data_IF_768556402866
#
_entry.id   IF_768556402866
#
_cell.length_a   1.000
_cell.length_b   1.000
_cell.length_c   1.000
_cell.angle_alpha   90.00
_cell.angle_beta   90.00
_cell.angle_gamma   90.00
#
_symmetry.space_group_name_H-M   'P 1'
#
loop_
_entity.id
_entity.type
_entity.pdbx_description
1 polymer ?
#
# COMPACT_ATOMS: atom_id res chain seq x y z
N UNK A 1 19.17 3.22 13.29
CA UNK A 1 17.96 2.69 13.73
C UNK A 1 18.01 2.25 12.59
N UNK A 2 16.96 1.39 12.13
CA UNK A 2 16.59 0.50 10.77
C UNK A 2 15.93 1.91 9.34
N UNK A 3 16.31 1.76 8.15
CA UNK A 3 15.79 2.32 7.28
C UNK A 3 14.27 1.81 7.29
N UNK A 4 13.36 2.47 7.00
CA UNK A 4 11.62 2.12 7.08
C UNK A 4 11.13 3.27 5.87
N UNK A 5 9.90 2.56 4.91
CA UNK A 5 9.04 2.82 3.86
C UNK A 5 7.76 2.51 4.14
N UNK A 6 7.07 3.54 5.03
CA UNK A 6 5.71 3.22 5.09
C UNK A 6 5.30 3.64 3.62
N UNK A 7 4.05 2.96 3.13
CA UNK A 7 3.49 2.88 2.27
C UNK A 7 2.05 3.05 2.21
N UNK A 8 1.69 4.50 2.54
CA UNK A 8 -0.04 4.26 2.72
C UNK A 8 -0.70 4.47 1.05
N UNK A 9 -1.53 3.50 1.00
CA UNK A 9 -2.23 3.01 -0.43
C UNK A 9 -3.28 3.06 -0.16
N UNK A 10 -4.13 3.30 -1.39
CA UNK A 10 -5.51 3.18 -1.49
C UNK A 10 -5.58 2.37 -2.96
N UNK A 11 -6.47 0.99 -3.26
CA UNK A 11 -6.62 0.39 -4.48
C UNK A 11 -7.34 1.31 -5.44
N UNK A 12 -7.88 2.15 -4.83
CA UNK A 12 -8.55 3.44 -5.95
C UNK A 12 -7.79 4.51 -6.65
N UNK A 13 -6.40 4.21 -5.80
CA UNK A 13 -5.69 5.59 -6.61
C UNK A 13 -4.45 3.96 -7.73
N UNK A 14 -4.91 4.15 -9.25
CA UNK A 14 -3.59 3.28 -9.84
C UNK A 14 -2.66 3.39 -9.66
N UNK A 15 -1.81 5.08 -9.00
CA UNK A 15 -0.26 5.46 -8.77
C UNK A 15 0.09 4.59 -7.68
N UNK A 16 -0.96 4.05 -6.49
CA UNK A 16 -0.91 3.49 -5.31
C UNK A 16 -0.87 1.85 -5.89
N UNK A 17 -0.67 0.92 -7.39
CA UNK A 17 -0.58 0.12 -7.85
C UNK A 17 0.90 0.13 -8.22
N UNK A 18 0.74 1.18 -8.97
CA UNK A 18 2.67 1.70 -9.42
C UNK A 18 3.74 1.53 -8.23
N UNK A 19 3.19 2.18 -7.55
CA UNK A 19 4.28 2.15 -6.41
C UNK A 19 4.18 0.91 -5.20
N UNK A 20 3.13 -0.05 -5.25
CA UNK A 20 2.94 -1.30 -4.87
C UNK A 20 4.23 -2.34 -5.67
N UNK A 21 3.48 -1.91 -7.01
CA UNK A 21 4.39 -3.12 -7.74
C UNK A 21 6.18 -2.79 -7.98
N UNK A 22 5.98 -1.53 -7.76
CA UNK A 22 7.76 -1.04 -7.69
C UNK A 22 8.36 -1.48 -6.24
N UNK A 23 7.76 -1.48 -5.23
CA UNK A 23 8.33 -1.89 -4.29
C UNK A 23 8.63 -3.27 -3.90
N UNK A 24 7.31 -4.24 -4.15
CA UNK A 24 7.53 -5.61 -4.66
C UNK A 24 8.56 -6.20 -5.37
N UNK A 25 8.87 -5.32 -6.96
CA UNK A 25 9.82 -5.52 -7.63
C UNK A 25 11.11 -5.79 -7.14
N UNK A 26 11.49 -4.40 -6.04
CA UNK A 26 12.56 -4.56 -5.38
C UNK A 26 12.77 -4.76 -4.09
N UNK A 27 11.90 -5.36 -3.52
CA UNK A 27 11.78 -5.85 -2.05
C UNK A 27 13.12 -6.39 -1.62
N UNK A 28 14.07 -7.40 -2.66
CA UNK A 28 14.73 -8.28 -2.17
C UNK A 28 16.03 -7.31 -2.18
N UNK A 29 16.10 -6.38 -3.08
CA UNK A 29 17.14 -5.39 -3.27
C UNK A 29 16.75 -4.13 -2.04
N UNK A 30 15.73 -4.08 -1.52
CA UNK A 30 16.01 -2.99 -0.36
C UNK A 30 15.98 -3.37 1.28
N UNK A 31 15.41 -4.90 0.97
CA UNK A 31 16.03 -5.77 2.29
C UNK A 31 17.33 -5.89 2.14
N UNK A 32 18.05 -6.33 1.63
CA UNK A 32 20.02 -6.20 1.42
C UNK A 32 20.40 -5.33 1.98
N UNK A 33 19.77 -4.07 1.70
CA UNK A 33 20.09 -2.89 2.00
C UNK A 33 19.69 -2.27 3.50
N UNK A 34 18.99 -3.15 4.04
CA UNK A 34 18.58 -2.83 5.02
C UNK A 34 17.09 -1.97 5.02
N UNK A 35 16.23 -1.59 4.23
CA UNK A 35 14.77 -1.19 4.11
C UNK A 35 13.99 -1.96 4.52
N UNK A 36 13.36 -1.78 5.48
CA UNK A 36 12.07 -2.65 5.71
C UNK A 36 11.01 -1.67 4.98
N UNK A 37 10.13 -2.41 4.47
CA UNK A 37 8.69 -1.99 3.86
C UNK A 37 7.65 -2.18 4.73
N UNK A 38 6.66 -1.13 4.84
CA UNK A 38 4.97 -1.41 5.65
C UNK A 38 4.13 -0.99 4.73
N UNK A 39 3.30 -1.73 4.38
CA UNK A 39 2.37 -2.00 3.29
C UNK A 39 0.96 -1.17 4.53
N UNK A 40 -0.01 0.46 4.26
CA UNK A 40 -0.27 0.51 5.03
C UNK A 40 -1.62 1.02 4.24
N UNK A 41 -3.26 0.32 4.78
CA UNK A 41 -4.60 0.98 4.36
C UNK A 41 -4.64 2.32 4.80
N UNK A 42 -5.07 3.64 3.26
CA UNK A 42 -5.83 4.26 3.75
C UNK A 42 -7.18 4.61 3.22
N UNK A 43 -7.98 5.61 3.56
CA UNK A 43 -9.24 5.36 2.47
C UNK A 43 -9.13 7.31 2.10
N UNK A 44 -9.04 7.18 0.52
CA UNK A 44 -9.49 7.96 0.07
C UNK A 44 -10.13 8.11 -1.24
N UNK A 45 -11.13 7.14 -1.48
CA UNK A 45 -12.47 6.27 -1.91
C UNK A 45 -12.89 5.35 -1.81
N UNK A 46 -11.59 3.68 -1.68
CA UNK A 46 -12.15 2.85 -1.68
C UNK A 46 -12.79 2.38 0.10
N UNK A 47 -13.72 2.75 0.28
CA UNK A 47 -14.26 2.52 1.86
C UNK A 47 -14.15 0.74 2.20
N UNK A 48 -15.15 0.59 1.24
CA UNK A 48 -14.93 -0.85 1.63
C UNK A 48 -14.44 -1.77 1.12
N UNK A 49 -13.32 -2.01 0.31
CA UNK A 49 -12.39 -2.80 0.37
C UNK A 49 -10.88 -2.27 1.17
N UNK A 50 -10.90 -0.81 1.28
CA UNK A 50 -9.81 -0.81 2.40
C UNK A 50 -10.49 -1.14 3.69
N UNK A 51 -11.35 -1.18 4.31
CA UNK A 51 -12.03 -2.06 5.58
C UNK A 51 -11.18 -3.44 5.43
N UNK A 52 -11.75 -4.20 4.24
CA UNK A 52 -11.35 -5.84 4.34
C UNK A 52 -9.82 -5.58 3.99
N UNK A 53 -9.17 -4.87 3.80
CA UNK A 53 -7.47 -5.04 3.78
C UNK A 53 -6.75 -4.18 5.30
N UNK A 54 -7.96 -3.59 5.72
CA UNK A 54 -7.27 -3.57 7.21
C UNK A 54 -7.43 -4.86 8.27
N UNK A 55 -8.20 -5.20 8.07
CA UNK A 55 -8.60 -6.54 8.47
C UNK A 55 -7.60 -7.56 8.20
N UNK A 56 -7.11 -7.72 7.00
CA UNK A 56 -6.40 -8.55 6.75
C UNK A 56 -5.29 -8.26 6.99
N UNK A 57 -4.51 -6.93 6.50
CA UNK A 57 -3.24 -6.46 7.26
C UNK A 57 -2.77 -6.83 8.77
N UNK A 58 -4.01 -6.88 9.90
CA UNK A 58 -3.87 -7.15 11.03
C UNK A 58 -3.89 -8.93 11.44
N UNK A 59 -4.84 -9.80 10.77
CA UNK A 59 -4.94 -10.77 10.82
C UNK A 59 -4.05 -12.01 9.48
N UNK A 60 -3.35 -11.37 9.17
CA UNK A 60 -2.62 -12.49 8.40
C UNK A 60 -1.26 -11.52 7.55
N UNK A 61 -0.45 -12.90 7.22
CA UNK A 61 0.83 -12.14 6.66
C UNK A 61 0.94 -11.27 6.28
N UNK A 62 2.13 -10.45 6.07
CA UNK A 62 2.18 -9.22 5.20
C UNK A 62 2.12 -9.77 3.07
N UNK A 63 2.54 -11.27 3.08
CA UNK A 63 2.33 -11.44 1.53
C UNK A 63 1.10 -11.75 0.95
N UNK A 64 0.18 -12.12 2.25
CA UNK A 64 -1.08 -12.60 2.37
C UNK A 64 -1.96 -10.97 1.54
N UNK A 65 -1.44 -10.31 2.72
CA UNK A 65 -1.84 -8.64 2.50
C UNK A 65 -1.76 -8.46 1.12
N UNK A 66 -0.64 -8.50 0.55
CA UNK A 66 0.00 -8.21 -0.95
C UNK A 66 -0.77 -8.66 -1.80
N UNK A 67 -0.82 -9.77 -2.01
CA UNK A 67 -1.55 -11.07 -2.95
C UNK A 67 -3.07 -10.24 -2.61
N UNK A 68 -3.99 -9.68 -1.87
CA UNK A 68 -5.00 -9.55 -1.42
C UNK A 68 -5.24 -7.87 -2.05
N UNK A 69 -4.34 -6.88 -1.62
CA UNK A 69 -4.14 -5.94 -2.31
C UNK A 69 -4.07 -5.79 -4.11
N UNK A 70 -3.57 -7.11 -4.66
CA UNK A 70 -2.71 -6.63 -6.09
C UNK A 70 -4.45 -7.62 -6.21
N UNK A 71 -5.29 -8.72 -6.11
CA UNK A 71 -6.43 -8.63 -6.85
C UNK A 71 -7.12 -7.95 -6.21
N UNK A 72 -7.43 -7.03 -5.31
CA UNK A 72 -8.31 -6.42 -5.61
C UNK A 72 -8.33 -4.94 -6.53
N UNK A 73 -7.00 -4.55 -6.90
CA UNK A 73 -6.74 -3.87 -7.79
C UNK A 73 -7.08 -3.97 -9.48
N UNK A 74 -6.62 -5.11 -9.63
CA UNK A 74 -7.21 -6.14 -10.92
C UNK A 74 -8.10 -6.40 -10.85
N UNK A 75 -9.17 -6.49 -10.03
CA UNK A 75 -10.83 -7.15 -10.31
C UNK A 75 -11.14 -5.31 -10.28
N UNK A 76 -10.32 -4.25 -9.87
CA UNK A 76 -11.17 -3.05 -10.12
C UNK A 76 -10.64 -2.61 -11.66
N UNK A 77 -9.46 -2.42 -11.70
CA UNK A 77 -9.05 -2.05 -12.67
C UNK A 77 -8.75 -2.51 -14.17
N UNK A 78 -8.21 -3.83 -14.09
CA UNK A 78 -8.22 -4.54 -15.13
C UNK A 78 -9.66 -5.18 -15.54
N UNK A 79 -9.99 -5.46 -14.37
CA UNK A 79 -11.64 -6.12 -14.36
C UNK A 79 -13.09 -5.67 -14.76
N UNK A 80 -12.55 -3.96 -14.82
CA UNK A 80 -13.43 -3.02 -14.65
C UNK A 80 -14.81 -2.98 -14.04
N UNK A 81 -14.39 -4.00 -12.83
CA UNK A 81 -15.59 -4.42 -11.67
C UNK A 81 -15.53 -3.17 -10.47
N UNK A 82 -16.38 -2.67 -10.42
CA UNK A 82 -16.80 -1.88 -9.11
C UNK A 82 -17.13 -2.70 -7.75
N UNK A 83 -15.33 -2.56 -7.31
CA UNK A 83 -15.69 -3.15 -5.72
C UNK A 83 -15.81 -2.43 -4.63
N UNK A 84 -16.80 -1.28 -4.55
CA UNK A 84 -17.31 -0.88 -3.64
C UNK A 84 -18.34 -1.94 -3.25
N UNK A 85 -18.98 -2.37 -3.95
CA UNK A 85 -20.40 -3.38 -3.86
C UNK A 85 -19.22 -4.72 -3.74
N UNK A 86 -20.09 -5.41 -2.87
CA UNK A 86 -19.65 -6.56 -1.44
C UNK A 86 -19.45 -7.54 -2.79
N UNK A 87 -20.44 -7.52 -3.46
CA UNK A 87 -20.14 -8.77 -4.43
C UNK A 87 -18.96 -9.27 -5.28
N UNK A 88 -18.60 -8.02 -5.75
CA UNK A 88 -17.45 -7.78 -6.72
C UNK A 88 -15.94 -7.80 -6.07
N UNK A 89 -16.02 -6.86 -4.70
CA UNK A 89 -15.19 -7.54 -3.46
C UNK A 89 -14.62 -9.06 -3.13
N UNK A 90 -15.83 -9.78 -2.97
CA UNK A 90 -16.03 -10.94 -2.67
C UNK A 90 -15.41 -11.25 -3.81
N UNK A 91 -15.46 -10.85 -4.84
CA UNK A 91 -15.04 -11.48 -6.29
C UNK A 91 -13.28 -11.13 -6.35
N UNK A 92 -12.81 -10.49 -6.29
CA UNK A 92 -11.52 -10.09 -5.30
C UNK A 92 -10.66 -10.88 -4.82
N UNK A 93 -11.64 -11.06 -3.50
CA UNK A 93 -10.65 -11.81 -2.11
C UNK A 93 -10.82 -13.46 -2.49
N UNK A 94 -11.70 -13.61 -3.15
CA UNK A 94 -11.32 -15.10 -3.53
C UNK A 94 -10.65 -15.62 -4.31
N UNK A 95 -9.77 -14.77 -5.14
CA UNK A 95 -8.42 -14.83 -5.74
C UNK A 95 -7.35 -15.68 -4.37
N UNK A 96 -7.85 -14.75 -3.41
CA UNK A 96 -6.66 -15.11 -2.12
C UNK A 96 -6.74 -16.04 -1.28
N UNK A 97 -8.44 -15.89 -1.12
CA UNK A 97 -9.01 -16.61 0.07
C UNK A 97 -10.22 -17.65 0.03
N UNK A 98 -10.59 -18.71 1.06
CA UNK A 98 -11.42 -19.92 0.82
C UNK A 98 -12.78 -18.40 0.78
N UNK A 99 -13.97 -19.35 0.34
CA UNK A 99 -15.21 -18.95 0.38
C UNK A 99 -15.51 -18.29 1.65
N UNK A 100 -15.43 -19.28 2.58
CA UNK A 100 -15.58 -19.01 4.17
C UNK A 100 -15.29 -17.92 4.28
N UNK A 101 -13.53 -17.94 4.40
CA UNK A 101 -13.11 -16.89 4.88
C UNK A 101 -13.11 -15.60 4.32
N UNK A 102 -13.23 -15.42 2.71
CA UNK A 102 -14.33 -14.20 2.19
C UNK A 102 -15.28 -13.65 2.79
N UNK A 103 -16.32 -14.18 3.34
CA UNK A 103 -17.56 -13.94 4.33
C UNK A 103 -16.94 -13.72 5.56
N UNK A 104 -16.15 -13.65 6.28
CA UNK A 104 -15.55 -13.51 7.62
C UNK A 104 -14.82 -11.92 7.20
N UNK A 105 -13.98 -12.06 6.58
CA UNK A 105 -13.35 -10.74 6.07
C UNK A 105 -14.31 -9.24 5.80
N UNK A 106 -15.30 -9.81 4.91
CA UNK A 106 -16.49 -9.03 4.33
C UNK A 106 -17.48 -8.81 5.99
N UNK A 107 -17.69 -9.61 6.24
CA UNK A 107 -18.46 -9.49 7.70
C UNK A 107 -17.42 -8.07 8.83
N UNK A 108 -16.32 -8.68 8.62
CA UNK A 108 -15.43 -8.18 9.74
C UNK A 108 -15.32 -6.72 9.10
N UNK A 109 -14.75 -6.00 7.99
CA UNK A 109 -14.97 -5.19 7.29
C UNK A 109 -16.63 -4.01 7.51
N UNK A 110 -17.53 -4.88 8.23
CA UNK A 110 -18.35 -4.17 8.81
C UNK A 110 -18.16 -3.88 10.41
N UNK A 111 -17.47 -4.07 10.75
CA UNK A 111 -17.46 -4.19 12.42
C UNK A 111 -16.88 -2.37 12.76
N UNK A 112 -17.53 -1.89 13.85
CA UNK A 112 -16.91 -0.65 14.67
C UNK A 112 -15.72 -0.56 14.78
N UNK A 113 -14.84 -1.87 15.13
CA UNK A 113 -13.54 -1.76 15.55
C UNK A 113 -12.76 -1.86 13.85
N UNK A 114 -12.90 -2.73 12.95
CA UNK A 114 -12.08 -2.15 11.95
C UNK A 114 -12.36 -0.70 10.98
N UNK A 115 -13.82 0.03 11.24
CA UNK A 115 -13.96 0.99 10.86
C UNK A 115 -13.25 2.72 11.65
N UNK A 116 -13.31 2.10 12.74
CA UNK A 116 -12.52 3.28 13.68
C UNK A 116 -10.65 2.58 13.16
N UNK A 117 -10.51 1.90 12.94
CA UNK A 117 -9.28 1.46 12.75
C UNK A 117 -8.95 2.04 11.24
N UNK A 118 -9.49 2.40 10.31
CA UNK A 118 -9.25 2.95 9.00
C UNK A 118 -9.15 4.06 9.27
N UNK A 119 -10.34 4.96 9.86
CA UNK A 119 -10.30 6.10 9.98
C UNK A 119 -9.69 7.03 10.75
N UNK A 120 -9.12 6.19 12.11
CA UNK A 120 -7.98 6.98 12.40
C UNK A 120 -6.31 6.61 11.80
N UNK A 121 -5.99 5.62 11.33
CA UNK A 121 -4.84 5.57 10.57
C UNK A 121 -5.18 6.52 8.80
N UNK A 122 -5.87 6.63 8.46
CA UNK A 122 -6.36 7.66 8.05
C UNK A 122 -6.51 9.17 8.47
N UNK A 123 -6.73 9.82 9.02
CA UNK A 123 -6.94 10.91 9.97
C UNK A 123 -5.39 11.12 10.47
N UNK A 124 -4.63 10.04 10.96
CA UNK A 124 -3.28 10.45 11.34
C UNK A 124 -2.54 10.97 10.49
N UNK A 125 -2.18 9.78 9.27
CA UNK A 125 -1.44 10.11 8.38
C UNK A 125 -1.67 11.85 7.80
N UNK A 126 -2.76 12.02 7.44
CA UNK A 126 -3.36 13.18 6.91
C UNK A 126 -3.42 14.70 7.80
N UNK A 127 -3.41 14.24 9.14
CA UNK A 127 -3.02 15.18 10.20
C UNK A 127 -1.50 15.41 10.63
N UNK A 128 -1.12 14.57 10.72
CA UNK A 128 0.65 14.34 11.33
C UNK A 128 1.41 14.50 10.32
N UNK A 129 1.13 13.56 9.07
CA UNK A 129 1.99 13.48 7.95
C UNK A 129 1.88 14.07 7.24
N UNK A 130 0.23 14.94 7.30
CA UNK A 130 0.06 16.11 5.73
C UNK A 130 0.19 15.18 4.76
N UNK A 131 -0.70 14.03 4.68
CA UNK A 131 -0.79 13.24 4.00
C UNK A 131 -1.62 13.86 2.98
N UNK A 132 -1.77 14.20 1.61
CA UNK A 132 -2.92 14.89 0.37
C UNK A 132 -3.20 13.55 -0.85
N UNK A 133 -2.99 12.58 -0.44
CA UNK A 133 -3.38 11.61 -2.01
C UNK A 133 -2.80 10.24 -1.79
N UNK A 134 -3.23 9.96 -2.04
CA UNK A 134 -1.98 8.17 -2.60
C UNK A 134 -1.40 7.86 -3.84
N UNK A 135 -0.01 7.18 -4.03
CA UNK A 135 0.40 6.49 -2.61
C UNK A 135 0.90 7.45 -2.30
N UNK A 136 1.18 7.92 -0.88
CA UNK A 136 2.10 8.93 0.59
C UNK A 136 2.99 7.60 1.20
N UNK A 137 4.00 8.53 1.18
CA UNK A 137 5.07 7.62 1.71
C UNK A 137 5.93 8.72 2.82
N UNK A 138 5.99 7.36 3.99
CA UNK A 138 6.71 8.31 5.72
C UNK A 138 7.84 7.41 5.55
N UNK A 139 9.25 8.30 5.07
CA UNK A 139 10.71 7.45 4.70
C UNK A 139 11.14 7.69 6.06
N UNK A 140 12.37 6.69 6.81
CA UNK A 140 12.86 7.02 7.76
C UNK A 140 14.07 6.22 7.14
N UNK A 141 15.07 7.38 7.58
CA UNK A 141 16.58 7.06 7.80
C UNK A 141 17.41 6.02 8.21
N UNK A 142 18.69 6.13 8.44
CA UNK A 142 19.60 5.46 9.20
C UNK A 142 19.64 6.19 10.51
N UNK A 143 19.27 7.19 10.30
CA UNK A 143 19.87 8.71 11.28
C UNK A 143 18.01 8.16 12.31
N UNK A 144 17.19 7.99 11.87
CA UNK A 144 16.23 8.01 12.56
C UNK A 144 14.95 9.02 11.81
N UNK A 145 15.35 9.94 11.11
CA UNK A 145 14.62 11.12 10.53
C UNK A 145 13.68 10.74 9.42
N UNK A 146 13.01 11.04 9.72
CA UNK A 146 11.55 10.77 9.02
C UNK A 146 11.14 12.15 7.48
N UNK A 147 11.16 11.82 6.77
CA UNK A 147 10.41 12.76 5.70
C UNK A 147 9.39 12.26 4.86
N UNK A 148 8.49 12.86 3.78
CA UNK A 148 6.75 12.84 3.11
C UNK A 148 7.40 12.92 1.72
N UNK A 149 6.96 11.63 1.08
CA UNK A 149 7.35 11.70 -0.31
C UNK A 149 5.64 11.39 -0.96
N UNK A 150 5.19 11.95 -1.91
CA UNK A 150 4.04 11.90 -2.45
C UNK A 150 4.25 11.29 -3.91
N UNK A 151 3.37 10.18 -4.39
CA UNK A 151 3.57 10.05 -6.30
C UNK A 151 4.29 8.98 -6.59
N UNK A 152 4.04 7.83 -7.27
CA UNK A 152 4.74 6.67 -7.67
C UNK A 152 5.94 7.07 -8.50
N UNK A 153 6.78 8.27 -8.49
CA UNK A 153 7.53 9.03 -9.37
C UNK A 153 8.53 9.63 -8.39
N UNK A 154 8.58 9.01 -7.21
CA UNK A 154 9.66 9.82 -6.15
C UNK A 154 10.91 8.92 -5.63
N UNK A 155 11.30 8.20 -6.29
CA UNK A 155 12.24 6.97 -6.23
C UNK A 155 13.53 8.01 -5.44
N UNK A 156 14.17 7.90 -6.31
CA UNK A 156 15.41 8.93 -6.67
C UNK A 156 15.75 9.59 -5.36
N UNK A 157 14.53 10.61 -5.06
CA UNK A 157 14.35 11.29 -3.66
C UNK A 157 14.40 10.46 -2.81
N UNK A 158 13.88 9.48 -2.89
CA UNK A 158 13.83 8.25 -1.46
C UNK A 158 14.83 7.41 -0.97
N UNK A 159 15.90 7.22 -1.91
CA UNK A 159 16.96 6.29 -2.65
C UNK A 159 17.99 7.51 -2.10
N UNK A 160 18.04 8.99 -2.28
CA UNK A 160 18.31 9.79 -2.27
C UNK A 160 18.86 9.89 -0.50
N UNK A 161 17.41 10.32 -0.08
CA UNK A 161 17.05 10.53 1.71
C UNK A 161 17.66 9.21 2.33
N UNK A 162 17.36 8.09 1.97
CA UNK A 162 17.78 6.59 2.78
C UNK A 162 19.06 6.39 2.35
N UNK A 163 19.93 7.04 1.69
CA UNK A 163 21.50 6.60 1.21
C UNK A 163 21.42 5.18 0.71
N UNK A 164 20.68 5.51 -0.09
CA UNK A 164 20.59 3.74 -1.01
C UNK A 164 21.81 4.07 -2.05
N UNK A 165 22.44 2.96 -2.87
CA UNK A 165 22.84 3.17 -4.15
C UNK A 165 21.78 3.26 -5.17
N UNK A 166 21.65 3.60 -6.20
CA UNK A 166 20.77 3.91 -7.07
C UNK A 166 21.17 4.40 -8.73
N UNK A 167 21.22 4.37 -9.59
CA UNK A 167 21.08 4.73 -10.56
C UNK A 167 19.63 5.42 -11.30
N UNK A 168 19.41 6.90 -10.78
CA UNK A 168 18.66 7.83 -11.47
C UNK A 168 17.77 7.58 -12.79
N UNK A 169 17.27 8.72 -13.29
CA UNK A 169 16.85 8.72 -14.46
C UNK A 169 17.51 8.72 -15.40
N UNK A 170 18.37 7.94 -16.04
CA UNK A 170 19.62 7.67 -17.02
C UNK A 170 19.74 7.14 -18.71
N UNK A 171 19.21 8.51 -19.17
CA UNK A 171 19.62 7.68 -20.77
C UNK A 171 20.89 8.37 -21.43
N UNK A 172 21.57 7.76 -22.09
CA UNK A 172 22.93 7.96 -22.78
C UNK A 172 23.03 8.61 -24.19
N UNK A 173 23.68 8.96 -24.63
CA UNK A 173 23.87 9.59 -26.07
C UNK A 173 24.16 8.58 -27.17
N UNK A 174 23.84 8.54 -28.23
CA UNK A 174 24.45 8.45 -29.90
C UNK A 174 25.67 9.00 -29.57
N UNK A 175 26.98 8.10 -29.93
CA UNK A 175 28.34 8.30 -29.92
C UNK A 175 28.86 10.11 -29.95
#
# INVERSE_FOLDING_TARGET
MGKKIECYLDCVSPYSFYAFTYLQKNAAALESLGVEIEYIPVFLGGINPQRALTYIKKHHPSQTFSAAFQSCFETMWNGQLDISKPENLATALRNVFSAQEVEKIITAAGTPEVKAELAATTERVVKELGAFGCPWFWVVNGEGKGEPFFGSDRWHFMWEFLGLPFDDLRLRARI
#
